data_IF_874584017144
#
_entry.id   IF_874584017144
#
_cell.length_a   1.000
_cell.length_b   1.000
_cell.length_c   1.000
_cell.angle_alpha   90.00
_cell.angle_beta   90.00
_cell.angle_gamma   90.00
#
_symmetry.space_group_name_H-M   'P 1'
#
loop_
_entity.id
_entity.type
_entity.pdbx_description
1 polymer ?
#
# COMPACT_ATOMS: atom_id res chain seq x y z
N UNK A 1 5.96 8.55 -2.77
CA UNK A 1 4.66 8.63 -1.95
C UNK A 1 4.53 7.55 -1.22
N UNK A 2 5.25 6.48 -0.54
CA UNK A 2 5.02 5.55 0.74
C UNK A 2 5.41 6.53 2.30
N UNK A 3 6.26 7.80 1.95
CA UNK A 3 6.16 9.27 2.94
C UNK A 3 4.80 9.69 3.13
N UNK A 4 4.40 9.92 1.78
CA UNK A 4 2.62 11.04 1.52
C UNK A 4 1.77 9.81 1.90
N UNK A 5 1.77 8.47 1.89
CA UNK A 5 0.85 8.21 2.36
C UNK A 5 0.52 7.69 3.76
N UNK A 6 1.58 7.89 4.44
CA UNK A 6 1.84 7.21 5.89
C UNK A 6 1.40 8.59 6.66
N UNK A 7 1.57 9.70 6.00
CA UNK A 7 1.46 11.31 6.71
C UNK A 7 -0.52 11.35 6.49
N UNK A 8 -1.26 10.80 5.41
CA UNK A 8 -2.18 10.50 5.28
C UNK A 8 -3.16 9.88 6.27
N UNK A 9 -2.17 8.72 6.39
CA UNK A 9 -3.11 7.50 7.68
C UNK A 9 -2.97 8.26 8.92
N UNK A 10 -1.64 8.53 9.04
CA UNK A 10 -1.61 9.64 10.50
C UNK A 10 -2.73 10.95 11.03
N UNK A 11 -2.65 11.46 9.77
CA UNK A 11 -3.88 12.75 9.58
C UNK A 11 -5.58 12.10 10.00
N UNK A 12 -5.51 10.95 9.70
CA UNK A 12 -6.63 10.38 9.59
C UNK A 12 -7.12 9.66 10.87
N UNK A 13 -5.49 9.30 11.61
CA UNK A 13 -6.14 7.97 12.82
C UNK A 13 -6.26 6.73 11.99
N UNK A 14 -5.39 6.59 11.38
CA UNK A 14 -5.79 5.37 10.01
C UNK A 14 -4.43 4.20 10.61
N UNK A 15 -3.68 4.75 11.31
CA UNK A 15 -2.04 4.15 11.15
C UNK A 15 -2.11 2.62 11.42
N UNK A 16 -3.47 2.40 12.18
CA UNK A 16 -3.61 0.76 12.80
C UNK A 16 -4.74 0.33 12.66
N UNK A 17 -5.24 0.58 11.24
CA UNK A 17 -6.75 0.18 10.82
C UNK A 17 -6.77 0.10 9.25
N UNK A 18 -5.28 -0.57 8.85
CA UNK A 18 -4.96 -1.43 7.41
C UNK A 18 -5.01 -2.81 7.37
N UNK A 19 -5.96 -3.21 6.97
CA UNK A 19 -5.97 -4.58 6.91
C UNK A 19 -5.53 -4.96 5.66
N UNK A 20 -5.71 -4.51 4.37
CA UNK A 20 -4.76 -5.15 3.67
C UNK A 20 -5.11 -3.41 2.23
N UNK A 21 -3.90 -3.79 1.49
CA UNK A 21 -3.97 -1.84 0.48
C UNK A 21 -3.97 -2.97 -0.87
N UNK A 22 -4.87 -2.48 -1.46
CA UNK A 22 -5.11 -2.37 -3.19
C UNK A 22 -4.55 -1.86 -3.75
N UNK A 23 -3.78 -1.78 -4.93
CA UNK A 23 -2.63 -1.30 -5.80
C UNK A 23 -2.60 -1.75 -6.99
N UNK A 24 -2.40 -0.83 -8.08
CA UNK A 24 -2.28 -1.32 -9.74
C UNK A 24 -0.69 -1.49 -9.58
N UNK A 25 -0.66 -2.58 -10.66
CA UNK A 25 0.28 -3.57 -10.93
C UNK A 25 1.65 -2.26 -11.50
N UNK A 26 2.23 -1.55 -11.15
CA UNK A 26 3.10 -0.67 -11.43
C UNK A 26 4.22 -0.81 -10.45
N UNK A 27 5.48 -1.04 -10.61
CA UNK A 27 6.60 -1.80 -9.93
C UNK A 27 7.04 0.13 -9.03
N UNK A 28 6.58 1.24 -9.18
CA UNK A 28 6.09 1.81 -7.96
C UNK A 28 5.55 1.76 -6.56
N UNK A 29 4.56 0.99 -6.96
CA UNK A 29 3.88 0.18 -5.81
C UNK A 29 4.79 -1.05 -5.01
N UNK A 30 5.43 -1.64 -5.90
CA UNK A 30 6.41 -2.66 -5.06
C UNK A 30 7.19 -1.92 -4.35
N UNK A 31 7.80 -0.64 -4.72
CA UNK A 31 8.72 0.33 -3.88
C UNK A 31 7.99 0.65 -2.91
N UNK A 32 6.84 1.39 -3.00
CA UNK A 32 6.35 1.70 -1.75
C UNK A 32 5.45 0.77 -0.76
N UNK A 33 5.15 -0.10 -1.14
CA UNK A 33 4.92 -1.32 -0.23
C UNK A 33 5.95 -1.61 0.54
N UNK A 34 7.10 -2.07 -0.32
CA UNK A 34 8.39 -2.84 0.20
C UNK A 34 8.66 -1.38 1.75
N UNK A 35 8.44 0.01 1.11
CA UNK A 35 8.66 1.14 2.54
C UNK A 35 7.94 1.16 3.62
N UNK A 36 6.59 1.22 3.28
CA UNK A 36 5.61 0.97 4.00
C UNK A 36 5.29 0.10 4.86
N UNK A 37 5.74 -0.75 5.02
CA UNK A 37 6.24 -1.90 5.69
C UNK A 37 7.00 -1.98 6.88
N UNK A 38 8.30 -1.21 6.70
CA UNK A 38 8.92 -0.13 7.71
C UNK A 38 8.43 0.76 8.26
N UNK A 39 7.96 1.30 8.50
CA UNK A 39 7.30 2.06 9.32
C UNK A 39 6.40 2.03 9.92
N UNK A 40 6.04 2.95 11.10
CA UNK A 40 5.28 2.60 12.53
C UNK A 40 3.81 2.50 11.80
N UNK A 41 3.36 1.64 11.47
CA UNK A 41 1.51 1.22 11.09
C UNK A 41 1.72 -0.25 11.51
N UNK A 42 0.05 -0.51 10.85
CA UNK A 42 -0.11 -2.17 10.85
C UNK A 42 -0.13 -2.62 9.41
N UNK A 43 0.78 -1.94 8.27
CA UNK A 43 0.59 -2.66 7.31
C UNK A 43 1.93 -3.31 7.45
N UNK A 44 1.56 -4.79 6.36
CA UNK A 44 2.32 -5.71 6.42
C UNK A 44 2.44 -5.73 4.63
N UNK A 45 3.91 -6.10 3.89
CA UNK A 45 4.30 -6.17 2.42
C UNK A 45 2.92 -7.72 2.48
N UNK A 46 2.69 -8.96 2.76
CA UNK A 46 1.70 -9.98 2.99
C UNK A 46 0.60 -9.62 2.38
N UNK A 47 0.21 -8.32 2.92
CA UNK A 47 -1.46 -7.94 2.52
C UNK A 47 -1.38 -6.87 1.71
N UNK A 48 -0.59 -7.05 0.51
CA UNK A 48 -0.65 -6.30 -0.58
C UNK A 48 -0.97 -7.12 -1.37
N UNK A 49 -2.33 -6.55 -2.05
CA UNK A 49 -3.10 -6.97 -3.64
C UNK A 49 -3.21 -6.26 -4.96
N UNK A 50 -2.55 -6.81 -5.74
CA UNK A 50 -2.87 -6.10 -7.05
C UNK A 50 -4.29 -6.06 -7.78
N UNK A 51 -4.48 -4.85 -7.94
CA UNK A 51 -5.70 -4.32 -8.29
C UNK A 51 -6.30 -5.36 -9.85
N UNK A 52 -7.24 -6.18 -9.24
CA UNK A 52 -7.83 -7.07 -10.65
C UNK A 52 -8.07 -6.46 -11.92
N UNK A 53 -8.19 -5.08 -12.00
CA UNK A 53 -8.83 -3.96 -12.79
C UNK A 53 -7.78 -3.64 -13.86
N UNK A 54 -6.77 -3.96 -13.54
CA UNK A 54 -5.12 -3.64 -13.85
C UNK A 54 -4.41 -5.00 -14.37
N UNK A 55 -5.08 -5.75 -13.72
CA UNK A 55 -4.40 -7.50 -13.69
C UNK A 55 -5.09 -8.01 -15.42
N UNK A 56 -6.29 -7.52 -15.37
CA UNK A 56 -7.08 -7.99 -16.61
C UNK A 56 -6.28 -7.08 -17.79
N UNK A 57 -5.73 -5.54 -17.89
CA UNK A 57 -5.38 -4.85 -19.03
C UNK A 57 -4.03 -5.65 -19.07
N UNK A 58 -3.26 -6.43 -18.43
CA UNK A 58 -1.90 -6.99 -19.01
C UNK A 58 -1.83 -8.44 -19.23
N UNK A 59 -3.40 -8.56 -19.74
CA UNK A 59 -3.47 -9.63 -20.13
C UNK A 59 -4.02 -9.84 -21.52
#
# INVERSE_FOLDING_TARGET
MARAFQAMLKQFGLMQKILALNADNASANDTQTKYLAKLDNSFHAYNRVQCFNHTIQLC
#
